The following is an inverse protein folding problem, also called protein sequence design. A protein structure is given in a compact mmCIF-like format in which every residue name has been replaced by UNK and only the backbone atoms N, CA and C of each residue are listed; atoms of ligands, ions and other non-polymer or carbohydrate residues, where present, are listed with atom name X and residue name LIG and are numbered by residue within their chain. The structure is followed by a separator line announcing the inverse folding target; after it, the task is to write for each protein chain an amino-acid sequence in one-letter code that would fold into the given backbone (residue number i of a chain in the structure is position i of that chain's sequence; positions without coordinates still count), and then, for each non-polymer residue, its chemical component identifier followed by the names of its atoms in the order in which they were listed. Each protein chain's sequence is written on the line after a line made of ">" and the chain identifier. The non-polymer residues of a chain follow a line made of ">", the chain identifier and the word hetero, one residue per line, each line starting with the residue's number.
data_IF_895247648675
#
_entry.id   IF_895247648675
#
_cell.length_a   1.000
_cell.length_b   1.000
_cell.length_c   1.000
_cell.angle_alpha   90.00
_cell.angle_beta   90.00
_cell.angle_gamma   90.00
#
_symmetry.space_group_name_H-M   'P 1'
#
loop_
_entity.id
_entity.type
_entity.pdbx_description
1 polymer ?
#
# COMPACT_ATOMS: atom_id res chain seq x y z
N UNK A 1 -17.28 -14.18 22.51
CA UNK A 1 -17.06 -12.84 21.69
C UNK A 1 -16.52 -11.84 22.01
N UNK A 2 -15.67 -10.74 21.25
CA UNK A 2 -15.38 -9.16 21.94
C UNK A 2 -16.58 -8.37 21.27
N UNK A 3 -16.86 -7.37 21.24
CA UNK A 3 -17.62 -6.16 20.64
C UNK A 3 -17.18 -5.82 19.41
N UNK A 4 -15.96 -5.94 19.47
CA UNK A 4 -15.11 -5.69 18.60
C UNK A 4 -14.89 -7.11 17.09
N UNK A 5 -15.10 -8.45 17.68
CA UNK A 5 -15.37 -9.21 16.83
C UNK A 5 -16.60 -9.25 16.03
N UNK A 6 -17.46 -8.40 16.96
CA UNK A 6 -18.87 -8.12 16.22
C UNK A 6 -19.08 -7.29 15.48
N UNK A 7 -18.61 -6.00 15.93
CA UNK A 7 -18.53 -5.18 14.94
C UNK A 7 -17.85 -5.31 13.71
N UNK A 8 -16.77 -6.25 13.30
CA UNK A 8 -16.34 -6.37 12.18
C UNK A 8 -16.78 -7.50 11.43
N UNK A 9 -17.35 -8.54 12.32
CA UNK A 9 -18.42 -9.73 11.44
C UNK A 9 -19.43 -8.39 10.79
N UNK A 10 -20.42 -7.36 11.59
CA UNK A 10 -21.60 -6.94 11.16
C UNK A 10 -20.97 -6.07 9.46
N UNK A 11 -19.74 -5.25 9.64
CA UNK A 11 -19.43 -5.11 8.90
C UNK A 11 -18.59 -6.09 7.49
N UNK A 12 -18.33 -6.81 7.85
CA UNK A 12 -17.77 -7.48 7.08
C UNK A 12 -19.21 -8.31 5.80
N UNK A 13 -20.48 -8.72 6.71
CA UNK A 13 -21.73 -8.64 6.19
C UNK A 13 -22.54 -7.98 5.64
N UNK A 14 -22.18 -6.73 5.89
CA UNK A 14 -22.90 -6.15 5.23
C UNK A 14 -23.04 -5.72 3.91
N UNK A 15 -23.82 -5.59 3.46
CA UNK A 15 -24.50 -5.69 2.06
C UNK A 15 -23.64 -3.97 1.17
N UNK A 16 -24.03 -2.68 1.57
CA UNK A 16 -23.53 -1.65 1.52
C UNK A 16 -22.02 -1.13 1.47
N UNK A 17 -21.72 -2.21 2.36
CA UNK A 17 -20.20 -2.19 2.56
C UNK A 17 -19.91 -3.13 1.14
N UNK A 18 -20.15 -4.05 0.78
CA UNK A 18 -19.59 -4.41 -0.27
C UNK A 18 -19.61 -3.91 -1.90
N UNK A 19 -20.82 -2.99 -1.75
CA UNK A 19 -21.04 -1.83 -3.00
C UNK A 19 -20.32 -1.11 -2.76
N UNK A 20 -20.17 -0.59 -1.59
CA UNK A 20 -18.98 0.42 -2.22
C UNK A 20 -17.69 0.16 -2.55
N UNK A 21 -17.18 -1.16 -1.87
CA UNK A 21 -16.25 -1.98 -2.33
C UNK A 21 -15.99 -1.73 -3.73
N UNK A 22 -17.07 -2.61 -4.34
CA UNK A 22 -17.27 -2.81 -5.99
C UNK A 22 -17.11 -1.50 -6.67
N UNK A 23 -17.83 -0.25 -6.34
CA UNK A 23 -18.02 0.50 -6.96
C UNK A 23 -16.62 1.40 -6.94
N UNK A 24 -15.80 1.45 -5.67
CA UNK A 24 -14.19 1.74 -5.26
C UNK A 24 -13.62 1.16 -6.72
N UNK A 25 -13.64 0.00 -6.18
CA UNK A 25 -12.53 -1.04 -7.26
C UNK A 25 -12.98 -0.42 -8.44
N UNK A 26 -14.23 0.08 -9.34
CA UNK A 26 -14.21 0.17 -10.75
C UNK A 26 -14.70 1.58 -10.92
N UNK A 27 -13.92 2.08 -10.06
CA UNK A 27 -14.59 3.67 -10.01
C UNK A 27 -12.77 4.30 -10.77
N UNK A 28 -12.29 3.32 -10.99
CA UNK A 28 -10.69 3.71 -12.22
C UNK A 28 -11.30 3.22 -13.39
N UNK A 29 -12.49 3.00 -14.08
CA UNK A 29 -13.56 2.22 -15.19
C UNK A 29 -14.59 2.90 -15.45
N UNK A 30 -15.36 4.36 -14.21
CA UNK A 30 -16.45 4.96 -15.18
C UNK A 30 -17.58 3.67 -14.96
N UNK A 31 -18.38 3.46 -13.66
CA UNK A 31 -19.72 2.78 -13.83
C UNK A 31 -19.88 3.89 -13.91
N UNK A 32 -20.92 3.67 -14.43
CA UNK A 32 -22.26 4.11 -14.83
C UNK A 32 -23.59 4.39 -13.20
N UNK A 33 -24.05 4.82 -13.11
CA UNK A 33 -25.27 4.83 -12.08
C UNK A 33 -26.26 3.62 -12.06
N UNK A 34 -26.79 3.59 -13.50
CA UNK A 34 -27.27 2.14 -13.70
C UNK A 34 -26.49 0.87 -13.56
N UNK A 35 -24.96 1.04 -14.02
CA UNK A 35 -24.46 0.04 -13.24
C UNK A 35 -24.80 -0.01 -11.99
N UNK A 36 -24.68 0.87 -10.68
CA UNK A 36 -24.43 0.74 -9.51
C UNK A 36 -26.00 0.37 -8.97
N UNK A 37 -27.76 0.93 -9.51
CA UNK A 37 -28.54 0.22 -9.84
C UNK A 37 -28.95 -1.25 -10.15
N UNK A 38 -28.22 -1.59 -10.55
CA UNK A 38 -27.89 -3.50 -11.07
C UNK A 38 -27.57 -4.00 -10.17
N UNK A 39 -26.37 -3.45 -9.37
CA UNK A 39 -25.59 -3.70 -8.01
C UNK A 39 -26.76 -3.93 -6.96
N UNK A 40 -27.59 -3.51 -6.83
CA UNK A 40 -28.48 -3.64 -5.24
C UNK A 40 -29.27 -4.92 -5.53
N UNK A 41 -29.79 -5.56 -6.36
CA UNK A 41 -30.64 -6.61 -5.80
C UNK A 41 -29.77 -7.71 -5.64
N UNK A 42 -28.29 -7.80 -6.06
CA UNK A 42 -27.14 -8.75 -5.76
C UNK A 42 -27.38 -9.56 -4.14
N UNK A 43 -27.16 -9.99 -4.09
CA UNK A 43 -27.08 -10.55 -2.32
C UNK A 43 -25.49 -10.27 -2.16
N UNK A 44 -25.07 -10.12 -0.89
CA UNK A 44 -24.36 -10.08 -0.32
C UNK A 44 -22.94 -10.79 -0.99
N UNK A 45 -23.02 -12.57 -0.52
CA UNK A 45 -22.26 -13.05 -0.77
C UNK A 45 -21.63 -13.53 -2.15
N UNK A 46 -22.83 -12.69 -3.48
CA UNK A 46 -22.68 -12.69 -5.19
C UNK A 46 -21.24 -11.28 -5.19
N UNK A 47 -22.03 -10.18 -4.23
CA UNK A 47 -20.95 -9.23 -3.89
C UNK A 47 -19.70 -9.37 -3.73
N UNK A 48 -19.62 -10.12 -2.36
CA UNK A 48 -18.16 -10.67 -2.00
C UNK A 48 -17.44 -11.35 -3.09
N UNK A 49 -18.01 -12.29 -3.75
CA UNK A 49 -17.43 -13.05 -5.18
C UNK A 49 -17.10 -12.10 -6.36
N UNK A 50 -17.90 -11.04 -6.41
CA UNK A 50 -17.32 -9.82 -7.62
C UNK A 50 -16.10 -9.20 -7.08
N UNK A 51 -16.25 -8.52 -5.70
CA UNK A 51 -14.98 -7.87 -5.45
C UNK A 51 -13.91 -8.56 -5.01
N UNK A 52 -13.78 -10.12 -5.24
CA UNK A 52 -12.85 -11.09 -5.41
C UNK A 52 -12.14 -11.29 -6.32
N UNK A 53 -13.02 -11.28 -7.47
CA UNK A 53 -12.43 -11.15 -8.93
C UNK A 53 -12.14 -9.78 -9.50
N UNK A 54 -12.41 -8.93 -8.75
CA UNK A 54 -11.68 -7.78 -9.62
C UNK A 54 -10.54 -7.55 -9.15
N UNK A 55 -10.30 -8.05 -7.38
CA UNK A 55 -9.12 -7.76 -6.52
C UNK A 55 -8.22 -8.65 -7.31
N UNK A 56 -8.94 -10.00 -7.19
CA UNK A 56 -7.54 -11.03 -7.90
C UNK A 56 -7.31 -10.94 -9.74
N UNK A 57 -8.21 -10.39 -10.38
CA UNK A 57 -8.49 -10.41 -11.31
C UNK A 57 -9.03 -11.83 -11.99
N UNK A 58 -9.03 -12.57 -13.56
CA UNK A 58 -9.43 -13.53 -13.62
C UNK A 58 -8.48 -14.58 -13.12
N UNK A 59 -8.81 -15.68 -12.67
CA UNK A 59 -8.32 -16.81 -11.90
C UNK A 59 -7.74 -17.87 -13.28
N UNK A 60 -6.54 -18.09 -13.45
CA UNK A 60 -6.03 -18.73 -14.58
C UNK A 60 -6.24 -20.35 -13.64
N UNK A 61 -7.37 -20.41 -13.95
CA UNK A 61 -7.73 -22.79 -14.15
C UNK A 61 -7.77 -22.49 -15.20
N UNK A 62 -6.69 -23.89 -15.29
CA UNK A 62 -6.93 -24.63 -16.98
C UNK A 62 -7.57 -24.85 -17.82
N UNK A 63 -9.25 -24.55 -17.52
CA UNK A 63 -10.33 -25.51 -18.20
C UNK A 63 -11.62 -23.84 -17.81
N UNK A 64 -11.29 -23.25 -19.09
CA UNK A 64 -12.70 -22.38 -19.99
C UNK A 64 -12.71 -22.71 -21.37
N UNK A 65 -13.54 -22.51 -21.88
CA UNK A 65 -13.61 -22.61 -23.20
C UNK A 65 -13.59 -21.63 -24.10
N UNK A 66 -12.97 -21.61 -25.55
CA UNK A 66 -11.97 -21.06 -26.56
C UNK A 66 -13.72 -20.06 -26.52
N UNK A 67 -13.51 -18.70 -26.34
CA UNK A 67 -14.75 -17.98 -26.98
C UNK A 67 -14.47 -16.57 -26.24
N UNK A 68 -14.04 -16.15 -24.66
CA UNK A 68 -14.17 -15.14 -24.07
C UNK A 68 -13.07 -13.79 -24.36
N UNK A 69 -13.33 -12.92 -25.38
CA UNK A 69 -12.12 -11.90 -25.61
C UNK A 69 -12.64 -10.93 -24.23
N UNK A 70 -11.96 -10.64 -23.16
CA UNK A 70 -11.74 -9.57 -22.17
C UNK A 70 -10.73 -8.77 -23.07
N UNK A 71 -10.69 -7.33 -22.57
CA UNK A 71 -9.59 -6.65 -23.23
C UNK A 71 -8.31 -6.88 -22.26
N UNK A 72 -7.14 -7.08 -22.82
CA UNK A 72 -5.64 -7.73 -21.96
C UNK A 72 -5.32 -5.89 -21.33
N UNK A 73 -5.79 -5.13 -21.52
CA UNK A 73 -5.53 -3.72 -20.83
C UNK A 73 -5.77 -2.99 -19.33
N UNK A 74 -6.66 -4.22 -18.61
CA UNK A 74 -7.00 -3.82 -17.45
C UNK A 74 -6.23 -4.30 -16.13
N UNK A 75 -5.01 -5.12 -16.52
CA UNK A 75 -4.49 -5.38 -15.57
C UNK A 75 -3.62 -4.69 -14.57
N UNK A 76 -3.26 -3.54 -14.67
CA UNK A 76 -2.14 -3.10 -14.12
C UNK A 76 -2.84 -1.79 -13.53
N UNK A 77 -3.81 -1.97 -12.37
CA UNK A 77 -4.31 -0.46 -11.34
C UNK A 77 -4.76 -1.39 -9.95
N UNK A 78 -5.14 -1.65 -10.07
CA UNK A 78 -6.67 -2.62 -8.99
C UNK A 78 -6.16 -2.75 -7.57
N UNK A 79 -4.81 -2.73 -7.25
CA UNK A 79 -4.38 -3.05 -5.75
C UNK A 79 -4.28 -1.77 -4.79
N UNK A 80 -4.49 -0.63 -5.60
CA UNK A 80 -4.45 0.56 -4.87
C UNK A 80 -5.50 1.64 -4.18
N UNK A 81 -6.65 0.67 -4.38
CA UNK A 81 -8.02 1.52 -4.63
C UNK A 81 -9.17 0.86 -3.19
N UNK A 82 -8.45 -0.51 -2.49
CA UNK A 82 -9.45 -1.12 -1.71
C UNK A 82 -9.42 -0.26 -0.40
N UNK A 83 -8.79 0.72 0.11
CA UNK A 83 -9.07 1.41 0.93
C UNK A 83 -10.22 2.77 1.07
N UNK A 84 -11.19 2.32 0.60
CA UNK A 84 -12.25 3.52 0.25
C UNK A 84 -13.05 2.41 1.15
N UNK A 85 -13.04 2.23 2.80
CA UNK A 85 -14.00 1.80 3.57
C UNK A 85 -13.55 2.39 4.96
N UNK A 86 -13.65 4.06 4.56
CA UNK A 86 -12.60 4.36 6.03
C UNK A 86 -13.62 5.24 6.83
N UNK A 87 -14.87 5.30 6.71
CA UNK A 87 -16.14 6.34 7.92
C UNK A 87 -15.65 4.97 9.14
N UNK A 88 -16.08 3.81 9.14
CA UNK A 88 -16.22 2.66 9.96
C UNK A 88 -14.76 2.15 10.66
N UNK A 89 -14.31 2.18 9.61
CA UNK A 89 -12.61 1.47 9.98
C UNK A 89 -11.87 2.47 10.77
N UNK A 90 -11.66 3.70 10.13
CA UNK A 90 -11.27 4.51 10.99
C UNK A 90 -11.64 5.33 12.15
N UNK A 91 -13.24 4.93 12.53
CA UNK A 91 -13.85 5.22 13.50
C UNK A 91 -13.56 4.05 14.65
N UNK A 92 -13.29 2.71 14.24
CA UNK A 92 -12.91 1.93 14.96
C UNK A 92 -11.84 1.76 15.45
N UNK A 93 -10.51 2.32 14.75
CA UNK A 93 -9.00 2.27 14.84
C UNK A 93 -9.13 3.69 15.57
N UNK A 94 -9.51 4.77 15.50
CA UNK A 94 -9.95 6.01 16.42
C UNK A 94 -10.12 5.16 18.10
N UNK A 95 -11.45 4.53 18.21
CA UNK A 95 -12.29 3.70 19.47
C UNK A 95 -10.81 3.02 19.96
N UNK A 96 -9.73 2.54 19.29
CA UNK A 96 -8.60 1.75 20.13
C UNK A 96 -7.62 2.61 20.50
N UNK A 97 -7.50 3.90 20.12
CA UNK A 97 -6.49 5.07 20.26
C UNK A 97 -5.47 4.54 19.06
N UNK A 98 -5.82 3.58 17.87
CA UNK A 98 -4.78 4.31 16.88
C UNK A 98 -4.53 5.42 16.00
N UNK A 99 -5.67 6.18 15.76
CA UNK A 99 -5.56 7.22 14.79
C UNK A 99 -5.84 8.26 15.61
N UNK A 100 -4.88 9.37 15.81
CA UNK A 100 -5.54 10.44 15.84
C UNK A 100 -6.06 11.59 14.85
N UNK A 101 -7.11 12.39 14.86
CA UNK A 101 -7.03 13.37 14.32
C UNK A 101 -6.53 15.15 14.52
N UNK A 102 -5.20 14.50 13.24
CA UNK A 102 -4.47 15.88 13.39
C UNK A 102 -4.28 15.91 11.69
N UNK A 103 -4.70 17.25 11.36
CA UNK A 103 -5.06 17.47 9.73
C UNK A 103 -4.31 17.32 8.83
N UNK A 104 -2.97 17.23 9.43
CA UNK A 104 -1.90 17.12 8.93
C UNK A 104 -1.24 16.22 7.65
N UNK A 105 -1.64 14.97 8.73
CA UNK A 105 -0.88 13.74 8.76
C UNK A 105 -1.65 12.92 7.58
N UNK A 106 -1.89 12.39 7.33
CA UNK A 106 -1.72 11.30 5.96
C UNK A 106 -1.88 9.67 6.74
N UNK A 107 -3.09 9.62 7.40
CA UNK A 107 -3.18 8.32 8.03
C UNK A 107 -3.17 7.30 6.69
N UNK A 108 -2.50 6.50 5.83
CA UNK A 108 -2.75 5.63 4.73
C UNK A 108 -2.33 3.91 5.28
N UNK A 109 -3.25 3.42 4.91
CA UNK A 109 -2.63 1.83 5.00
C UNK A 109 -2.98 1.06 3.79
N UNK A 110 -1.98 0.15 3.44
CA UNK A 110 -2.08 -0.40 1.96
C UNK A 110 -1.60 -1.68 2.33
N UNK A 111 -2.85 -2.88 1.79
CA UNK A 111 -2.48 -3.94 2.09
C UNK A 111 -1.33 -4.62 0.75
N UNK A 112 -0.86 -5.48 0.88
CA UNK A 112 0.56 -6.10 0.15
C UNK A 112 -0.39 -6.86 -0.45
N UNK A 113 0.36 -6.98 -1.78
CA UNK A 113 -0.04 -8.16 -2.73
C UNK A 113 0.02 -9.74 -1.97
N UNK A 114 -0.72 -10.14 -2.22
CA UNK A 114 -1.06 -11.56 -1.53
C UNK A 114 -2.37 -11.48 -0.74
N UNK A 115 -2.17 -10.44 0.44
CA UNK A 115 -3.49 -10.00 1.04
C UNK A 115 -2.74 -10.47 2.44
N UNK A 116 -1.94 -11.19 3.00
CA UNK A 116 -1.43 -11.44 4.00
C UNK A 116 -0.86 -10.40 5.09
N UNK A 117 -0.30 -9.36 4.40
CA UNK A 117 0.54 -8.06 5.01
C UNK A 117 -0.25 -7.09 5.07
N UNK A 118 -0.62 -6.07 6.02
CA UNK A 118 -1.02 -4.46 5.64
C UNK A 118 -0.12 -3.64 6.47
N UNK A 119 0.68 -2.71 5.53
CA UNK A 119 1.06 -1.50 5.94
C UNK A 119 0.23 -0.43 6.41
N UNK A 120 0.36 -0.25 7.77
CA UNK A 120 -0.30 1.11 8.08
C UNK A 120 0.43 1.96 8.49
N UNK A 121 0.70 3.33 8.31
CA UNK A 121 0.82 5.10 8.52
C UNK A 121 -0.06 5.04 8.89
N UNK A 122 0.26 5.38 10.37
CA UNK A 122 -0.56 6.45 11.39
C UNK A 122 0.18 7.32 12.48
N UNK A 123 -0.22 8.36 12.95
CA UNK A 123 0.45 8.87 14.27
C UNK A 123 2.06 8.71 13.94
N UNK A 124 2.48 9.38 12.95
CA UNK A 124 4.24 9.41 12.22
C UNK A 124 4.64 8.12 12.61
N UNK A 125 4.44 6.96 12.68
CA UNK A 125 4.68 5.30 12.62
C UNK A 125 4.38 5.04 11.20
N UNK A 126 4.98 3.96 11.11
CA UNK A 126 5.06 2.91 9.73
C UNK A 126 4.92 1.98 10.80
N UNK A 127 4.00 0.95 10.23
CA UNK A 127 4.19 -0.39 10.97
C UNK A 127 3.45 -1.55 9.94
N UNK A 128 3.67 -2.81 10.09
CA UNK A 128 3.26 -4.01 9.34
C UNK A 128 2.85 -5.01 9.98
N UNK A 129 1.38 -5.61 9.53
CA UNK A 129 0.97 -6.58 10.48
C UNK A 129 0.85 -7.77 9.47
N UNK A 130 0.50 -8.82 9.76
CA UNK A 130 0.38 -9.82 9.61
C UNK A 130 -1.06 -10.30 9.70
N UNK A 131 -2.03 -10.10 8.70
CA UNK A 131 -3.66 -10.23 8.77
C UNK A 131 -3.98 -11.21 9.39
N UNK A 132 -3.71 -12.20 8.83
CA UNK A 132 -3.81 -13.83 9.28
C UNK A 132 -3.99 -14.21 10.41
N UNK A 133 -2.64 -13.94 10.97
CA UNK A 133 -2.04 -13.95 12.36
C UNK A 133 -2.84 -12.96 13.03
N UNK A 134 -3.19 -11.60 12.89
CA UNK A 134 -3.18 -10.83 13.38
C UNK A 134 -2.54 -10.18 14.35
N UNK A 135 -1.30 -10.32 13.81
CA UNK A 135 0.42 -9.98 14.43
C UNK A 135 0.75 -8.47 14.38
N UNK A 136 1.21 -7.64 14.88
CA UNK A 136 2.45 -6.72 14.51
C UNK A 136 3.88 -7.75 14.29
N UNK A 137 3.88 -7.78 13.03
CA UNK A 137 5.28 -7.67 12.22
C UNK A 137 6.32 -6.81 12.40
N UNK A 138 6.28 -5.95 12.01
CA UNK A 138 7.24 -4.68 12.36
C UNK A 138 6.69 -3.60 12.57
N UNK A 139 7.64 -2.61 12.90
CA UNK A 139 7.28 -1.09 13.48
C UNK A 139 8.74 -0.74 12.79
N UNK A 140 8.50 0.80 12.14
CA UNK A 140 9.50 1.46 11.78
C UNK A 140 10.14 2.46 13.06
N UNK A 141 11.00 2.49 12.86
CA UNK A 141 12.29 3.60 13.76
C UNK A 141 13.27 3.56 13.18
N UNK A 142 12.89 5.03 12.85
CA UNK A 142 14.12 5.99 12.60
C UNK A 142 15.50 5.87 13.40
N UNK A 143 16.33 5.67 12.14
CA UNK A 143 18.11 5.13 13.00
C UNK A 143 18.26 6.68 12.48
N UNK A 144 18.54 7.60 11.98
CA UNK A 144 19.01 9.18 11.52
C UNK A 144 18.19 9.96 12.82
N UNK A 145 17.19 10.01 12.94
CA UNK A 145 16.28 11.12 13.88
C UNK A 145 15.59 10.25 15.07
N UNK A 146 16.16 10.79 16.60
CA UNK A 146 14.88 10.07 17.04
C UNK A 146 13.48 10.66 17.02
N UNK A 147 13.04 11.94 16.71
CA UNK A 147 12.30 12.71 16.33
C UNK A 147 11.72 12.43 15.18
N UNK A 148 11.76 11.62 14.33
CA UNK A 148 11.49 11.70 12.45
C UNK A 148 10.14 11.13 12.65
N UNK A 149 9.66 11.82 12.10
CA UNK A 149 7.51 11.54 11.35
C UNK A 149 7.83 11.00 10.21
N UNK A 150 7.43 9.68 9.86
CA UNK A 150 7.08 9.17 8.51
C UNK A 150 5.84 9.99 8.15
N UNK A 151 5.88 10.95 6.64
CA UNK A 151 5.49 11.28 5.85
C UNK A 151 4.75 10.90 4.60
N UNK A 152 5.59 10.26 4.94
CA UNK A 152 4.94 8.77 3.19
C UNK A 152 5.51 7.71 3.21
N UNK A 153 5.23 6.55 2.63
CA UNK A 153 6.01 5.65 1.80
C UNK A 153 5.31 4.87 0.66
N UNK A 154 6.04 4.58 -0.23
CA UNK A 154 6.01 3.52 -1.20
C UNK A 154 6.41 2.03 -0.73
N UNK A 155 5.43 0.74 -1.53
CA UNK A 155 6.24 -0.46 -0.85
C UNK A 155 6.30 -1.22 -2.00
N UNK A 156 7.02 -2.30 -2.59
CA UNK A 156 6.98 -3.77 -3.71
C UNK A 156 7.41 -4.34 -2.80
N UNK A 157 6.38 -6.00 -3.44
CA UNK A 157 7.02 -7.07 -2.91
C UNK A 157 8.23 -7.80 -3.57
N UNK A 158 9.60 -8.42 -3.04
CA UNK A 158 10.24 -8.73 -3.83
C UNK A 158 10.55 -10.39 -3.27
N UNK A 159 11.21 -10.97 -3.75
CA UNK A 159 11.80 -12.64 -3.36
C UNK A 159 10.54 -13.57 -3.31
N UNK A 160 9.20 -13.38 -4.26
CA UNK A 160 8.46 -14.16 -4.38
C UNK A 160 7.05 -14.08 -3.32
N UNK A 161 7.41 -12.26 -2.36
CA UNK A 161 6.97 -11.96 -1.75
C UNK A 161 7.05 -12.23 -0.21
N UNK A 162 8.44 -13.10 0.06
CA UNK A 162 8.80 -12.93 1.24
C UNK A 162 9.37 -12.19 2.07
N UNK A 163 9.90 -11.08 1.08
CA UNK A 163 10.51 -9.74 1.81
C UNK A 163 9.63 -8.39 0.90
N UNK A 164 9.32 -7.23 1.68
CA UNK A 164 9.08 -6.10 1.14
C UNK A 164 10.34 -5.20 0.98
N UNK A 165 10.54 -4.07 -0.13
CA UNK A 165 11.45 -3.40 -0.12
C UNK A 165 10.15 -1.70 -0.05
N UNK A 166 10.55 -1.22 1.16
CA UNK A 166 9.69 0.49 1.70
C UNK A 166 10.84 1.41 1.82
N UNK A 167 9.95 2.42 1.16
CA UNK A 167 10.77 3.46 0.64
C UNK A 167 10.03 4.47 1.67
N UNK A 168 10.65 5.03 2.78
CA UNK A 168 9.86 5.81 3.79
C UNK A 168 10.61 7.36 3.13
N UNK A 169 9.42 8.22 3.40
CA UNK A 169 10.14 9.44 3.06
C UNK A 169 9.99 10.34 5.14
N UNK A 170 10.67 10.77 5.14
CA UNK A 170 11.33 11.26 6.92
C UNK A 170 10.81 12.86 6.74
N UNK A 171 9.77 13.61 7.64
CA UNK A 171 10.44 14.50 8.69
C UNK A 171 11.15 14.79 9.61
N UNK A 172 12.20 15.98 9.97
CA UNK A 172 12.76 15.53 11.57
C UNK A 172 11.11 16.22 11.96
N UNK A 173 10.87 16.41 13.21
CA UNK A 173 9.71 17.10 14.05
C UNK A 173 10.91 18.66 14.19
N UNK A 174 10.15 19.78 13.90
CA UNK A 174 9.84 20.99 14.19
C UNK A 174 10.64 21.30 15.57
N UNK A 175 11.82 20.79 16.01
CA UNK A 175 12.21 21.47 17.19
C UNK A 175 12.47 23.01 17.27
N UNK A 176 11.58 23.47 18.07
CA UNK A 176 11.58 24.81 17.47
C UNK A 176 12.79 25.40 17.97
N UNK A 177 13.62 25.82 17.28
CA UNK A 177 15.04 26.96 17.07
C UNK A 177 15.97 26.27 16.33
N UNK A 178 15.87 24.84 15.51
CA UNK A 178 16.57 24.08 14.73
C UNK A 178 15.92 24.29 13.31
N UNK A 179 16.66 25.46 12.16
CA UNK A 179 16.24 25.60 11.13
C UNK A 179 16.69 24.62 10.31
N UNK A 180 17.47 23.43 10.47
CA UNK A 180 18.07 21.99 9.70
C UNK A 180 16.83 21.54 10.06
N UNK A 181 15.72 21.72 9.21
CA UNK A 181 14.83 20.33 8.97
C UNK A 181 15.54 19.49 7.94
N UNK A 182 16.22 18.42 8.68
CA UNK A 182 16.50 17.40 8.08
C UNK A 182 15.72 16.84 7.21
N UNK A 183 15.56 16.53 5.86
CA UNK A 183 14.96 15.77 4.89
C UNK A 183 15.37 14.58 4.43
N UNK A 184 15.09 13.46 5.15
CA UNK A 184 15.74 12.14 4.82
C UNK A 184 14.25 11.27 3.70
N UNK A 185 14.87 10.48 3.21
CA UNK A 185 14.11 9.53 2.75
C UNK A 185 14.97 8.02 3.06
N UNK A 186 14.26 6.95 3.46
CA UNK A 186 15.12 5.86 3.84
C UNK A 186 14.36 4.74 3.28
N UNK A 187 15.10 3.60 2.32
CA UNK A 187 15.33 2.47 1.48
C UNK A 187 15.44 1.31 2.39
N UNK A 188 14.27 0.40 2.55
CA UNK A 188 14.62 -0.63 3.83
C UNK A 188 14.28 -1.79 3.32
N UNK A 189 14.91 -2.66 3.09
CA UNK A 189 14.25 -4.14 3.02
C UNK A 189 14.26 -4.77 4.35
N UNK A 190 12.79 -5.08 3.91
CA UNK A 190 12.05 -5.98 5.52
C UNK A 190 11.96 -7.23 4.51
N UNK A 191 12.16 -8.43 5.68
CA UNK A 191 11.72 -9.86 5.89
C UNK A 191 10.60 -9.70 6.42
N UNK A 192 9.59 -10.35 5.98
CA UNK A 192 8.65 -10.42 6.29
C UNK A 192 7.53 -11.57 7.13
N UNK A 193 8.55 -12.56 7.07
CA UNK A 193 8.70 -13.79 7.76
C UNK A 193 9.44 -13.66 9.46
N UNK A 194 10.59 -12.72 9.45
CA UNK A 194 11.25 -13.01 10.38
C UNK A 194 11.30 -11.33 11.03
N UNK A 195 10.44 -10.83 10.68
CA UNK A 195 10.60 -9.43 10.66
C UNK A 195 12.26 -8.56 11.13
N UNK A 196 13.18 -9.21 10.11
CA UNK A 196 14.31 -8.60 10.30
C UNK A 196 14.03 -7.38 9.26
N UNK A 197 15.35 -6.69 9.59
CA UNK A 197 15.25 -5.37 8.38
C UNK A 197 16.28 -4.48 8.21
N UNK A 198 17.16 -4.19 7.49
CA UNK A 198 18.25 -3.67 6.73
C UNK A 198 17.93 -2.05 5.87
N UNK A 199 18.28 -0.92 6.48
CA UNK A 199 18.16 0.19 5.86
C UNK A 199 19.40 -0.26 4.72
N UNK A 200 19.06 -0.21 3.34
CA UNK A 200 19.67 -0.26 1.97
C UNK A 200 20.23 1.34 1.74
N UNK A 201 19.29 2.37 1.84
CA UNK A 201 19.62 3.70 1.46
C UNK A 201 19.62 4.40 2.24
N UNK A 202 19.95 5.89 2.36
CA UNK A 202 19.34 7.10 2.76
C UNK A 202 19.68 7.95 2.27
N UNK A 203 19.00 8.42 1.24
CA UNK A 203 19.53 9.50 0.77
C UNK A 203 19.24 10.72 1.34
N UNK A 204 19.96 11.75 1.34
CA UNK A 204 19.31 13.33 2.07
C UNK A 204 18.86 14.11 0.68
N UNK A 205 17.77 14.53 1.08
CA UNK A 205 17.71 16.07 0.15
C UNK A 205 18.70 17.15 -0.04
N UNK A 206 18.91 17.29 -1.22
CA UNK A 206 20.19 18.58 -1.39
C UNK A 206 19.69 19.47 -0.41
N UNK A 207 20.49 20.29 0.19
CA UNK A 207 20.78 21.44 1.14
C UNK A 207 20.30 22.65 -0.51
N UNK A 208 18.65 22.98 -0.46
CA UNK A 208 18.36 24.19 -1.20
C UNK A 208 17.96 25.19 -0.64
N UNK A 209 17.95 26.28 -0.52
CA UNK A 209 17.36 27.51 -0.05
C UNK A 209 15.90 27.38 0.01
N UNK A 210 15.43 26.79 -1.03
CA UNK A 210 14.57 26.54 -0.65
C UNK A 210 13.80 25.28 -0.43
N UNK A 211 13.00 25.14 0.90
CA UNK A 211 12.62 23.82 1.75
C UNK A 211 12.19 22.44 0.88
N UNK A 212 13.12 22.01 0.56
CA UNK A 212 11.95 20.52 -0.67
C UNK A 212 11.90 19.82 0.14
N UNK A 213 10.80 19.24 0.90
CA UNK A 213 11.27 17.91 0.98
C UNK A 213 10.49 16.98 0.27
N UNK A 214 11.36 15.57 0.43
CA UNK A 214 10.71 14.36 -0.49
C UNK A 214 9.19 14.29 -0.26
N UNK A 215 8.53 13.90 -1.93
CA UNK A 215 7.29 13.79 -1.03
C UNK A 215 6.96 12.42 -2.52
N UNK A 216 5.83 11.79 -2.29
CA UNK A 216 5.50 10.92 -3.39
C UNK A 216 6.45 9.81 -3.84
N UNK A 217 7.08 8.88 -2.76
CA UNK A 217 7.65 7.78 -3.18
C UNK A 217 7.24 6.96 -4.26
N UNK A 218 8.24 6.75 -5.15
CA UNK A 218 7.41 5.86 -6.05
C UNK A 218 9.11 4.45 -6.28
N UNK A 219 8.20 3.25 -6.43
CA UNK A 219 9.47 2.10 -6.56
C UNK A 219 8.77 1.41 -7.85
N UNK A 220 9.37 1.90 -9.27
CA UNK A 220 9.36 0.77 -10.05
C UNK A 220 10.27 -0.39 -11.01
N UNK A 221 10.01 -1.56 -11.09
CA UNK A 221 11.24 -2.43 -11.02
C UNK A 221 12.23 -2.40 -10.11
N UNK A 222 13.63 -1.82 -10.55
CA UNK A 222 15.07 -1.76 -10.27
C UNK A 222 15.15 0.16 -9.49
N UNK A 223 14.23 0.54 -10.02
CA UNK A 223 14.35 2.58 -9.47
C UNK A 223 13.74 2.82 -8.39
N UNK A 224 13.98 3.64 -8.10
CA UNK A 224 13.71 4.21 -6.68
C UNK A 224 13.18 5.64 -7.21
N UNK A 225 11.88 6.16 -6.97
CA UNK A 225 12.45 7.64 -7.77
C UNK A 225 11.56 8.31 -6.54
N UNK A 226 12.17 9.83 -6.13
CA UNK A 226 11.61 10.52 -4.85
C UNK A 226 10.89 12.19 -5.52
N UNK A 227 10.56 12.56 -5.20
CA UNK A 227 9.99 13.99 -5.89
C UNK A 227 10.40 14.73 -4.99
N UNK A 228 11.20 15.94 -5.38
CA UNK A 228 11.22 17.57 -3.84
C UNK A 228 10.32 17.94 -4.27
N UNK A 229 9.28 18.69 -3.44
CA UNK A 229 8.08 18.88 -3.41
C UNK A 229 8.01 20.24 -4.03
N UNK A 230 9.00 21.77 -3.99
CA UNK A 230 9.10 22.89 -4.37
C UNK A 230 10.30 22.74 -5.60
N UNK A 231 10.51 21.98 -5.69
CA UNK A 231 11.88 21.97 -7.06
C UNK A 231 11.08 21.18 -8.32
N UNK A 232 9.94 20.17 -7.68
CA UNK A 232 9.76 19.27 -8.83
C UNK A 232 10.78 18.76 -9.31
N UNK A 233 11.94 18.21 -8.78
CA UNK A 233 13.20 17.48 -9.02
C UNK A 233 12.64 16.80 -8.68
N UNK A 234 13.01 15.32 -9.48
CA UNK A 234 13.52 13.77 -9.36
C UNK A 234 14.83 13.53 -8.85
N UNK A 235 14.90 12.80 -7.47
CA UNK A 235 16.17 11.75 -7.58
C UNK A 235 15.59 10.30 -7.98
N UNK A 236 16.05 9.98 -9.04
CA UNK A 236 16.26 9.11 -9.23
C UNK A 236 17.61 7.96 -8.87
N UNK A 237 17.20 6.79 -7.74
CA UNK A 237 17.88 5.78 -7.52
C UNK A 237 18.05 4.86 -8.09
N UNK A 238 19.08 3.84 -8.83
CA UNK A 238 19.02 2.43 -9.16
C UNK A 238 19.50 1.53 -7.62
N UNK A 239 18.26 0.58 -7.51
CA UNK A 239 18.40 -0.27 -6.57
C UNK A 239 18.37 -1.83 -7.31
N UNK A 240 18.94 -2.13 -7.16
CA UNK A 240 19.03 -3.82 -8.02
C UNK A 240 18.37 -4.45 -7.19
N UNK A 241 17.24 -4.89 -7.47
CA UNK A 241 15.92 -5.69 -6.49
C UNK A 241 16.62 -7.48 -7.20
N UNK A 242 16.96 -8.04 -6.34
CA UNK A 242 17.67 -9.16 -6.80
C UNK A 242 16.23 -10.40 -7.47
N UNK A 243 15.47 -9.51 -8.03
CA UNK A 243 14.51 -10.31 -8.66
C UNK A 243 15.33 -10.35 -10.41
N UNK A 244 15.92 -11.21 -10.86
CA UNK A 244 16.85 -11.68 -11.99
C UNK A 244 15.05 -12.12 -12.39
N UNK A 245 14.60 -11.75 -13.16
CA UNK A 245 13.81 -12.52 -14.02
C UNK A 245 14.69 -13.80 -14.55
N UNK A 246 13.69 -14.93 -14.22
CA UNK A 246 14.79 -15.89 -14.89
C UNK A 246 14.37 -15.73 -16.85
N UNK A 247 15.67 -15.72 -17.06
CA UNK A 247 16.35 -16.09 -18.30
C UNK A 247 15.27 -16.98 -18.55
N UNK A 248 14.30 -16.79 -19.76
CA UNK A 248 14.02 -18.19 -20.12
C UNK A 248 14.95 -18.49 -21.69
N UNK A 249 15.70 -19.28 -21.41
CA UNK A 249 16.72 -19.87 -22.25
C UNK A 249 16.17 -20.55 -23.00
N UNK A 250 15.61 -20.08 -23.57
CA UNK A 250 14.99 -21.24 -24.93
C UNK A 250 16.34 -21.87 -25.32
N UNK A 251 17.11 -23.23 -25.07
CA UNK A 251 17.27 -24.01 -25.47
C UNK A 251 16.35 -24.55 -26.58
N UNK A 252 16.89 -23.79 -28.05
CA UNK A 252 16.69 -24.47 -29.43
C UNK A 252 17.09 -25.88 -29.57
N UNK A 253 16.34 -26.92 -29.87
CA UNK A 253 16.59 -28.40 -30.11
C UNK A 253 16.87 -27.88 -31.84
N UNK A 254 18.03 -28.22 -32.29
CA UNK A 254 18.22 -28.67 -33.57
C UNK A 254 18.68 -29.94 -33.34
#
# INVERSE_FOLDING_TARGET
>A
MSETCRTLHDVAFSKNMWLSAIVALTAGHYLDEDAIQRLRPITTHKLVDIARKLSHGPEWSPEYPDGAIVPRAAIVNIAEHVLLMVPQAEAALMAIGMIQRTPSYRHSMRLLPGGEYLLCHGSSKLQCYNVVENMLVWAYFSSCCDDSLVKDYATVLVDQGTQAIIVVTLCSGLQLGDSRNTRVAEVIQLDLRTAAFRSLLTPEAPETSDEGDFTDPLIAVDFIALRLSFTGRTVLAYLKTGSSRPQNSHHGYM
#
